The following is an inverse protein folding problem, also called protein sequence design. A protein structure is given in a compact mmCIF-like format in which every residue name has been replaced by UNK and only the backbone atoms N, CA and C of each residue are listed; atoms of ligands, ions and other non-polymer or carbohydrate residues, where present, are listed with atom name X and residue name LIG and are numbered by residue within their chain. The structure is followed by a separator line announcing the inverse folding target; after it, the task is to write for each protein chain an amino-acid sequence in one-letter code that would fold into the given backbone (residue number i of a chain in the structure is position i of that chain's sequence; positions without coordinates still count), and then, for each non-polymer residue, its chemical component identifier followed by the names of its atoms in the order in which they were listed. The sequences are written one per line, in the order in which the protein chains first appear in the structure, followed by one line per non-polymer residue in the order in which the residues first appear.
data_IF_121802279016
#
_entry.id   IF_121802279016
#
_cell.length_a   1.000
_cell.length_b   1.000
_cell.length_c   1.000
_cell.angle_alpha   90.00
_cell.angle_beta   90.00
_cell.angle_gamma   90.00
#
_symmetry.space_group_name_H-M   'P 1'
#
loop_
_entity.id
_entity.type
_entity.pdbx_description
1 polymer ?
#
# COMPACT_ATOMS: atom_id res chain seq x y z
N UNK A 1 27.80 2.70 -72.59
CA UNK A 1 26.45 2.47 -72.96
C UNK A 1 25.82 1.92 -72.33
N UNK A 2 25.15 2.30 -71.06
CA UNK A 2 24.97 1.80 -69.22
C UNK A 2 23.58 1.68 -69.59
N UNK A 3 22.25 0.83 -69.51
CA UNK A 3 21.07 0.38 -69.49
C UNK A 3 20.39 1.09 -67.92
N UNK A 4 20.19 2.24 -67.66
CA UNK A 4 19.40 2.40 -66.44
C UNK A 4 17.84 1.10 -66.33
N UNK A 5 18.09 0.43 -65.84
CA UNK A 5 17.13 -0.56 -65.57
C UNK A 5 16.24 0.36 -64.44
N UNK A 6 14.91 0.59 -64.38
CA UNK A 6 14.12 1.62 -63.94
C UNK A 6 13.23 0.41 -63.37
N UNK A 7 13.52 -0.31 -62.36
CA UNK A 7 12.61 -0.91 -60.92
C UNK A 7 11.03 -0.20 -60.82
N UNK A 8 10.56 -1.31 -61.78
CA UNK A 8 8.83 -0.80 -61.52
C UNK A 8 8.51 -0.48 -60.30
N UNK A 9 8.04 0.31 -59.48
CA UNK A 9 7.50 0.00 -57.99
C UNK A 9 5.84 -0.05 -58.36
N UNK A 10 5.58 -1.74 -58.19
CA UNK A 10 4.01 -2.22 -57.98
C UNK A 10 2.63 -0.90 -57.29
N UNK A 11 1.97 -0.49 -57.82
CA UNK A 11 1.12 0.35 -57.44
C UNK A 11 0.21 -0.69 -56.25
N UNK A 12 0.03 -0.75 -55.23
CA UNK A 12 -0.52 -1.55 -54.00
C UNK A 12 -1.65 -0.84 -54.06
N UNK A 13 -2.68 -0.10 -54.71
CA UNK A 13 -3.28 0.55 -54.19
C UNK A 13 -4.97 -0.73 -53.74
N UNK A 14 -3.84 -0.99 -52.78
CA UNK A 14 -5.66 -1.68 -51.48
C UNK A 14 -6.51 -1.15 -51.64
N UNK A 15 -7.99 -1.47 -51.15
CA UNK A 15 -8.93 -0.58 -51.00
C UNK A 15 -8.70 -0.46 -49.25
N UNK A 16 -8.95 1.31 -49.44
CA UNK A 16 -9.27 2.00 -47.92
C UNK A 16 -10.28 1.28 -46.90
N UNK A 17 -10.13 0.36 -46.03
CA UNK A 17 -11.07 0.06 -45.13
C UNK A 17 -11.65 1.43 -44.79
N UNK A 18 -13.40 0.74 -45.31
CA UNK A 18 -14.53 2.48 -44.96
C UNK A 18 -14.21 2.28 -43.64
N UNK A 19 -14.28 3.43 -43.09
CA UNK A 19 -13.92 4.19 -41.33
C UNK A 19 -15.68 3.62 -40.53
N UNK A 20 -15.18 1.87 -40.29
CA UNK A 20 -16.70 1.89 -39.81
C UNK A 20 -17.52 2.17 -38.27
N UNK A 21 -18.24 2.73 -38.72
CA UNK A 21 -18.83 3.97 -37.55
C UNK A 21 -19.40 3.04 -36.30
N UNK A 22 -18.49 2.98 -35.49
CA UNK A 22 -18.59 2.22 -34.02
C UNK A 22 -18.60 3.21 -33.14
N UNK A 23 -19.92 2.53 -32.56
CA UNK A 23 -20.34 3.41 -30.87
C UNK A 23 -19.62 4.15 -30.13
N UNK A 24 -19.28 5.59 -30.10
CA UNK A 24 -18.74 6.18 -29.77
C UNK A 24 -18.35 6.18 -28.30
N UNK A 25 -19.40 5.13 -27.60
CA UNK A 25 -19.42 5.44 -25.51
C UNK A 25 -17.85 4.35 -25.54
N UNK A 26 -17.32 3.34 -26.22
CA UNK A 26 -16.17 2.49 -25.93
C UNK A 26 -14.82 3.04 -26.06
N UNK A 27 -14.70 4.79 -26.44
CA UNK A 27 -13.64 5.24 -26.41
C UNK A 27 -12.71 5.61 -25.63
N UNK A 28 -13.38 5.72 -24.52
CA UNK A 28 -13.00 6.22 -23.27
C UNK A 28 -12.07 5.04 -22.58
N UNK A 29 -12.52 4.00 -21.98
CA UNK A 29 -12.26 2.71 -21.47
C UNK A 29 -11.52 2.13 -22.03
N UNK A 30 -11.28 1.94 -23.61
CA UNK A 30 -9.86 1.65 -24.45
C UNK A 30 -8.94 2.23 -24.31
N UNK A 31 -8.92 3.71 -24.55
CA UNK A 31 -7.68 4.33 -23.78
C UNK A 31 -7.35 4.32 -22.84
N UNK A 32 -7.82 4.15 -21.74
CA UNK A 32 -7.71 3.69 -20.41
C UNK A 32 -6.42 2.69 -19.99
N UNK A 33 -7.13 1.44 -20.82
CA UNK A 33 -5.99 0.30 -20.93
C UNK A 33 -5.60 -0.25 -22.24
N UNK A 34 -5.49 0.84 -22.87
CA UNK A 34 -4.43 0.83 -24.27
C UNK A 34 -3.23 0.53 -23.64
N UNK A 35 -2.21 -0.01 -24.21
CA UNK A 35 -0.66 -0.32 -23.68
C UNK A 35 0.28 0.69 -24.14
N UNK A 36 -0.22 2.01 -25.11
CA UNK A 36 0.79 3.40 -24.99
C UNK A 36 0.06 3.88 -23.55
N UNK A 37 1.44 4.16 -23.15
CA UNK A 37 1.18 5.20 -21.89
C UNK A 37 1.52 6.92 -22.45
N UNK A 38 0.33 7.52 -21.92
CA UNK A 38 0.75 9.06 -21.86
C UNK A 38 1.67 10.00 -20.73
N UNK A 39 1.83 10.72 -21.25
CA UNK A 39 2.00 11.59 -20.27
C UNK A 39 0.99 11.90 -19.27
N UNK A 40 0.26 12.56 -19.42
CA UNK A 40 -1.08 12.66 -18.30
C UNK A 40 -1.40 11.40 -17.68
N UNK A 41 -1.42 10.42 -17.96
CA UNK A 41 -1.33 9.12 -17.17
C UNK A 41 -0.65 8.90 -16.53
N UNK A 42 0.54 8.96 -16.94
CA UNK A 42 1.95 8.49 -15.71
C UNK A 42 2.00 9.11 -14.12
N UNK A 43 1.29 11.01 -14.74
CA UNK A 43 1.41 11.99 -13.56
C UNK A 43 0.06 11.63 -12.99
N UNK A 44 -0.83 11.03 -13.46
CA UNK A 44 -2.22 10.72 -12.98
C UNK A 44 -1.82 9.19 -11.99
N UNK A 45 -1.41 8.41 -12.30
CA UNK A 45 -0.37 6.91 -11.94
C UNK A 45 0.11 7.30 -10.47
N UNK A 46 0.99 8.00 -10.81
CA UNK A 46 1.83 8.57 -9.52
C UNK A 46 1.52 9.24 -8.76
N UNK A 47 0.18 10.43 -8.81
CA UNK A 47 -0.40 11.14 -7.71
C UNK A 47 -1.56 10.57 -7.61
N UNK A 48 -1.97 9.42 -8.30
CA UNK A 48 -3.28 8.39 -6.90
C UNK A 48 -2.85 7.37 -6.80
N UNK A 49 -1.88 6.70 -7.35
CA UNK A 49 -1.25 5.19 -7.18
C UNK A 49 -0.22 5.42 -6.31
N UNK A 50 0.57 6.48 -5.76
CA UNK A 50 2.00 6.52 -4.94
C UNK A 50 1.59 7.44 -3.86
N UNK A 51 1.06 9.40 -4.14
CA UNK A 51 1.30 10.23 -3.58
C UNK A 51 -0.18 10.00 -2.75
N UNK A 52 -1.03 10.05 -3.31
CA UNK A 52 -2.02 9.60 -2.49
C UNK A 52 -2.95 9.29 -1.44
N UNK A 53 -1.96 7.77 -1.86
CA UNK A 53 -2.43 6.87 -0.20
C UNK A 53 -1.06 7.64 0.81
N UNK A 54 -0.35 8.05 0.61
CA UNK A 54 0.59 8.39 1.67
C UNK A 54 0.20 10.12 1.88
N UNK A 55 -0.58 10.73 1.71
CA UNK A 55 -1.15 12.03 1.85
C UNK A 55 -2.59 11.24 2.84
N UNK A 56 -3.29 10.34 2.66
CA UNK A 56 -4.11 9.54 3.57
C UNK A 56 -3.56 9.40 4.76
N UNK A 57 -2.24 8.47 4.65
CA UNK A 57 -2.03 8.39 5.91
C UNK A 57 -1.01 9.59 6.43
N UNK A 58 -0.97 10.48 6.02
CA UNK A 58 -0.12 11.60 6.93
C UNK A 58 -1.35 12.44 7.55
N UNK A 59 -2.52 12.45 6.43
CA UNK A 59 -3.89 13.36 6.83
C UNK A 59 -5.18 12.57 7.50
N UNK A 60 -5.01 11.45 7.99
CA UNK A 60 -6.14 10.62 8.24
C UNK A 60 -5.78 10.08 9.56
N UNK A 61 -6.18 11.09 10.76
CA UNK A 61 -6.18 11.02 12.06
C UNK A 61 -7.44 10.16 12.52
N UNK A 62 -8.37 9.99 11.43
CA UNK A 62 -9.84 9.69 12.08
C UNK A 62 -9.80 8.25 11.97
N UNK A 63 -9.12 7.14 10.72
CA UNK A 63 -9.36 5.94 10.65
C UNK A 63 -8.35 5.64 11.48
N UNK A 64 -7.03 5.76 12.19
CA UNK A 64 -6.28 5.51 12.56
C UNK A 64 -5.53 5.48 13.64
N UNK A 65 -5.19 6.88 14.21
CA UNK A 65 -5.44 7.66 15.21
C UNK A 65 -6.00 7.87 16.58
N UNK A 66 -7.72 8.00 15.91
CA UNK A 66 -8.54 8.61 16.95
C UNK A 66 -9.54 8.61 15.98
N UNK A 67 -10.65 7.61 16.23
CA UNK A 67 -11.87 7.59 15.59
C UNK A 67 -12.87 9.02 15.66
N UNK A 68 -14.21 9.04 15.11
CA UNK A 68 -14.79 10.53 15.59
C UNK A 68 -15.57 10.15 17.19
N UNK A 69 -14.26 10.80 18.20
CA UNK A 69 -14.79 10.47 19.16
C UNK A 69 -14.84 9.07 20.06
N UNK A 70 -13.66 8.36 19.11
CA UNK A 70 -13.45 6.53 19.71
C UNK A 70 -12.71 6.18 19.76
N UNK A 71 -12.23 5.00 19.83
CA UNK A 71 -10.86 4.23 19.72
C UNK A 71 -11.05 3.71 17.90
N UNK A 72 -9.91 3.62 17.68
CA UNK A 72 -9.79 3.53 16.13
C UNK A 72 -10.56 2.16 15.16
N UNK A 73 -10.77 1.99 14.29
CA UNK A 73 -11.96 1.11 13.72
C UNK A 73 -11.54 0.04 13.56
N UNK A 74 -10.15 -0.27 13.35
CA UNK A 74 -9.31 -1.49 13.17
C UNK A 74 -7.83 -1.58 13.59
N UNK A 75 -7.32 -0.89 14.88
CA UNK A 75 -6.13 -0.79 15.06
C UNK A 75 -5.38 -2.20 15.16
N UNK A 76 -5.67 -3.46 14.68
CA UNK A 76 -4.75 -4.63 14.90
C UNK A 76 -4.82 -4.73 13.56
N UNK A 77 -5.28 -4.15 12.58
CA UNK A 77 -4.85 -4.56 11.10
C UNK A 77 -4.11 -3.37 10.60
N UNK A 78 -3.77 -2.34 11.46
CA UNK A 78 -2.82 -1.09 10.48
C UNK A 78 -1.54 -1.34 10.10
N UNK A 79 -0.68 -2.16 11.22
CA UNK A 79 0.47 -2.51 10.16
C UNK A 79 0.22 -2.96 8.95
N UNK A 80 -0.73 -4.03 8.91
CA UNK A 80 -0.83 -5.11 7.42
C UNK A 80 -1.24 -3.91 6.32
N UNK A 81 -1.96 -3.12 6.55
CA UNK A 81 -2.88 -2.00 5.95
C UNK A 81 -1.38 -1.31 5.58
N UNK A 82 -0.56 -0.77 6.53
CA UNK A 82 0.73 0.31 6.16
C UNK A 82 1.22 -0.24 5.11
N UNK A 83 2.17 -1.81 5.65
CA UNK A 83 3.33 -2.61 4.88
C UNK A 83 2.56 -3.17 3.32
N UNK A 84 1.28 -3.39 2.91
CA UNK A 84 0.59 -3.64 1.88
C UNK A 84 0.50 -2.27 1.28
N UNK A 85 0.07 -1.23 1.67
CA UNK A 85 0.06 -0.62 0.50
C UNK A 85 1.35 0.58 0.50
N UNK A 86 2.28 0.59 1.24
CA UNK A 86 3.59 0.74 1.41
C UNK A 86 4.39 -0.25 -0.24
N UNK A 87 3.84 -1.65 -0.11
CA UNK A 87 4.94 -2.37 -0.75
C UNK A 87 3.96 -1.87 -2.16
N UNK A 88 2.91 -2.23 -2.50
CA UNK A 88 2.36 -2.11 -3.79
C UNK A 88 2.91 -0.47 -4.18
N UNK A 89 2.96 0.28 -3.83
CA UNK A 89 3.40 1.87 -3.90
C UNK A 89 4.48 1.47 -4.94
N UNK A 90 5.41 0.95 -3.87
CA UNK A 90 7.23 0.35 -4.57
C UNK A 90 7.43 -0.38 -5.73
N UNK A 91 5.73 -1.26 -5.79
CA UNK A 91 6.12 -2.24 -6.72
C UNK A 91 5.54 -1.49 -8.21
N UNK A 92 4.67 -0.29 -7.78
CA UNK A 92 4.09 0.09 -9.05
C UNK A 92 5.00 1.39 -9.63
N UNK A 93 5.60 2.25 -8.54
CA UNK A 93 7.04 2.63 -9.16
C UNK A 93 8.01 1.84 -9.74
N UNK A 94 8.32 0.79 -9.67
CA UNK A 94 9.18 -0.41 -9.72
C UNK A 94 8.51 -0.39 -11.79
N UNK A 95 7.48 -0.67 -11.65
CA UNK A 95 6.83 -0.98 -12.81
C UNK A 95 7.19 0.61 -13.71
N UNK A 96 6.58 1.28 -13.07
CA UNK A 96 6.42 2.82 -13.61
C UNK A 96 7.93 3.05 -14.11
N UNK A 97 8.84 2.68 -14.12
CA UNK A 97 10.54 3.08 -14.61
C UNK A 97 10.78 1.71 -15.21
N UNK A 98 11.09 0.66 -14.62
CA UNK A 98 11.30 -0.57 -15.65
C UNK A 98 10.51 -0.83 -16.84
N UNK A 99 9.16 -0.35 -16.65
CA UNK A 99 8.08 -0.56 -17.83
C UNK A 99 8.07 -2.46 -18.25
N UNK A 100 7.63 -2.30 -19.36
CA UNK A 100 7.61 -4.18 -20.21
C UNK A 100 9.00 -5.09 -20.09
N UNK A 101 9.22 -5.87 -19.86
CA UNK A 101 9.74 -6.67 -19.09
C UNK A 101 10.09 -7.83 -20.33
N UNK A 102 10.49 -9.23 -19.50
CA UNK A 102 10.27 -10.72 -19.35
C UNK A 102 8.36 -11.11 -19.32
N UNK A 103 8.32 -12.37 -20.25
CA UNK A 103 6.97 -12.62 -19.91
C UNK A 103 6.85 -13.02 -17.85
N UNK A 104 7.84 -13.35 -17.50
CA UNK A 104 7.33 -13.81 -16.48
C UNK A 104 7.27 -12.22 -15.47
N UNK A 105 8.18 -11.49 -15.56
CA UNK A 105 8.36 -10.17 -14.83
C UNK A 105 6.99 -9.49 -15.13
N UNK A 106 6.85 -9.17 -16.58
CA UNK A 106 5.40 -8.95 -16.52
C UNK A 106 4.31 -9.23 -16.30
N UNK A 107 4.09 -11.06 -16.13
CA UNK A 107 2.65 -11.45 -15.35
C UNK A 107 3.09 -11.03 -13.86
N UNK A 108 4.54 -11.55 -13.23
CA UNK A 108 4.47 -11.55 -11.65
C UNK A 108 3.85 -9.60 -11.17
N UNK A 109 4.18 -8.57 -11.57
CA UNK A 109 4.13 -7.40 -11.36
C UNK A 109 2.43 -7.20 -11.75
N UNK A 110 1.79 -8.10 -13.27
CA UNK A 110 0.35 -7.54 -13.72
C UNK A 110 -0.24 -8.21 -12.40
N UNK A 111 0.27 -9.08 -12.02
CA UNK A 111 -1.06 -9.88 -10.91
C UNK A 111 -0.77 -9.19 -9.46
N UNK A 112 0.49 -8.90 -9.23
CA UNK A 112 0.77 -8.31 -7.67
C UNK A 112 0.17 -6.97 -7.99
N UNK A 113 -0.03 -5.81 -8.86
CA UNK A 113 -0.91 -5.04 -9.08
C UNK A 113 -1.94 -5.07 -9.03
N UNK A 114 -2.50 -6.17 -9.53
CA UNK A 114 -4.14 -6.39 -9.76
C UNK A 114 -4.56 -6.51 -8.41
N UNK A 115 -3.92 -7.75 -7.59
CA UNK A 115 -3.89 -7.95 -6.08
C UNK A 115 -4.31 -6.47 -5.22
N UNK A 116 -3.10 -5.51 -5.30
CA UNK A 116 -3.22 -4.25 -4.60
C UNK A 116 -4.71 -3.54 -5.47
N UNK A 117 -5.36 -3.64 -6.35
CA UNK A 117 -6.46 -3.32 -6.86
C UNK A 117 -7.40 -3.48 -6.30
N UNK A 118 -7.96 -4.59 -6.24
CA UNK A 118 -8.34 -5.69 -6.23
C UNK A 118 -8.91 -5.27 -4.08
N UNK A 119 -7.50 -5.13 -3.41
CA UNK A 119 -7.59 -5.07 -2.25
C UNK A 119 -7.62 -3.18 -1.74
N UNK A 120 -7.75 -2.61 -2.64
CA UNK A 120 -7.58 -1.06 -2.53
C UNK A 120 -9.11 -0.50 -2.45
N UNK A 121 -9.44 -1.87 -3.68
CA UNK A 121 -11.29 -1.19 -3.81
C UNK A 121 -12.09 -1.73 -2.47
N UNK A 122 -11.97 -2.98 -1.88
CA UNK A 122 -12.68 -3.40 -0.69
C UNK A 122 -12.14 -2.72 0.53
N UNK A 123 -10.90 -2.09 0.49
CA UNK A 123 -10.82 -0.96 1.22
C UNK A 123 -11.92 0.41 1.35
N UNK A 124 -11.55 0.62 0.38
CA UNK A 124 -12.44 1.55 -0.11
C UNK A 124 -14.13 2.18 -0.08
N UNK A 125 -14.38 0.32 -0.35
CA UNK A 125 -15.85 -0.05 0.02
C UNK A 125 -16.06 -0.14 1.75
N UNK A 126 -15.01 -0.40 2.50
CA UNK A 126 -15.12 -0.27 3.83
C UNK A 126 -15.46 1.34 4.37
N UNK A 127 -14.60 2.00 3.30
CA UNK A 127 -14.31 2.95 4.05
C UNK A 127 -15.59 4.27 3.47
N UNK A 128 -15.84 3.70 2.56
CA UNK A 128 -16.96 4.90 1.43
C UNK A 128 -18.17 4.83 2.73
N UNK A 129 -18.88 4.66 3.48
CA UNK A 129 -20.13 5.26 4.64
C UNK A 129 -19.69 6.15 5.41
N UNK A 130 -18.22 6.01 5.87
CA UNK A 130 -17.38 7.31 6.85
C UNK A 130 -17.01 8.83 5.89
N UNK A 131 -16.35 8.70 4.00
CA UNK A 131 -16.05 8.95 3.38
C UNK A 131 -17.39 9.90 3.53
N UNK A 132 -19.01 9.37 2.82
CA UNK A 132 -19.79 9.74 2.56
C UNK A 132 -20.36 10.94 3.80
N UNK A 133 -20.15 10.26 5.15
CA UNK A 133 -20.55 11.15 6.13
C UNK A 133 -19.39 12.48 6.32
N UNK A 134 -18.28 12.00 6.27
CA UNK A 134 -17.27 12.97 6.27
C UNK A 134 -17.52 14.42 4.83
N UNK A 135 -17.96 13.45 3.68
CA UNK A 135 -17.69 14.82 2.51
C UNK A 135 -18.69 15.79 3.30
N UNK A 136 -19.66 16.07 4.08
CA UNK A 136 -20.68 17.03 4.42
C UNK A 136 -19.62 17.97 5.37
N UNK A 137 -18.23 17.54 5.90
CA UNK A 137 -17.48 18.75 6.25
C UNK A 137 -16.38 18.76 5.58
N UNK A 138 -16.18 18.35 3.89
CA UNK A 138 -14.83 18.63 3.51
C UNK A 138 -13.86 17.37 3.17
N UNK A 139 -13.83 16.80 4.36
CA UNK A 139 -12.85 15.93 4.95
C UNK A 139 -13.02 14.36 4.16
N UNK A 140 -14.20 14.29 3.88
CA UNK A 140 -14.40 12.86 3.40
C UNK A 140 -14.05 12.44 1.81
N UNK A 141 -13.29 13.70 0.93
CA UNK A 141 -12.98 13.38 -0.32
C UNK A 141 -11.50 12.45 -0.05
N UNK A 142 -10.50 12.28 1.18
CA UNK A 142 -9.38 11.49 1.46
C UNK A 142 -10.31 9.97 1.33
N UNK A 143 -10.84 9.59 2.14
CA UNK A 143 -11.81 8.37 1.72
C UNK A 143 -12.53 7.96 0.46
N UNK A 144 -12.11 8.68 -0.81
CA UNK A 144 -12.34 8.17 -2.14
C UNK A 144 -11.24 7.92 -2.79
N UNK A 145 -9.84 8.07 -2.03
CA UNK A 145 -8.80 7.79 -2.50
C UNK A 145 -8.43 6.54 -2.63
N UNK A 146 -8.61 5.08 -1.97
CA UNK A 146 -8.67 3.83 -2.53
C UNK A 146 -8.89 3.50 -3.49
N UNK A 147 -9.97 4.21 -4.05
CA UNK A 147 -11.16 3.96 -5.23
C UNK A 147 -10.04 3.94 -6.69
N UNK A 148 -9.59 5.49 -5.80
CA UNK A 148 -8.41 6.20 -7.34
C UNK A 148 -7.05 5.48 -7.65
N UNK A 149 -6.82 4.80 -6.31
CA UNK A 149 -5.30 4.22 -6.59
C UNK A 149 -6.07 2.59 -6.80
N UNK A 150 -6.56 2.05 -6.88
CA UNK A 150 -7.56 0.90 -7.41
C UNK A 150 -7.35 1.15 -8.68
N UNK A 151 -7.97 1.82 -9.26
CA UNK A 151 -7.91 2.01 -10.82
C UNK A 151 -6.72 2.19 -11.29
N UNK A 152 -5.92 3.01 -10.60
CA UNK A 152 -4.47 2.65 -10.94
C UNK A 152 -3.40 2.00 -11.16
N UNK A 153 -3.65 0.75 -10.08
CA UNK A 153 -3.26 -0.59 -9.98
C UNK A 153 -4.13 -1.85 -10.78
N UNK A 154 -5.20 -1.43 -10.98
CA UNK A 154 -5.92 -2.47 -11.81
C UNK A 154 -5.12 -2.20 -13.18
N UNK A 155 -5.12 -0.77 -13.43
CA UNK A 155 -5.14 -0.42 -15.03
C UNK A 155 -3.42 -0.76 -15.21
N UNK A 156 -2.85 -0.63 -14.27
CA UNK A 156 -1.31 -1.09 -14.71
C UNK A 156 -0.98 -2.20 -14.67
N UNK A 157 -1.44 -2.91 -14.05
CA UNK A 157 -1.47 -4.59 -13.88
C UNK A 157 -2.34 -5.18 -14.79
N UNK A 158 -3.11 -4.88 -15.11
CA UNK A 158 -3.71 -4.75 -16.83
C UNK A 158 -2.62 -4.60 -17.85
N UNK A 159 -2.26 -3.85 -18.05
CA UNK A 159 -0.97 -3.28 -19.27
C UNK A 159 -0.10 -4.84 -18.86
N UNK A 160 0.25 -4.47 -17.80
CA UNK A 160 1.62 -5.43 -17.90
C UNK A 160 1.32 -7.11 -17.94
N UNK A 161 0.18 -7.57 -17.86
CA UNK A 161 -0.36 -8.77 -18.09
C UNK A 161 -0.35 -8.80 -19.65
N UNK A 162 -0.74 -7.37 -20.75
CA UNK A 162 -1.15 -7.46 -21.70
C UNK A 162 0.19 -7.02 -22.63
N UNK A 163 1.77 -7.05 -21.84
CA UNK A 163 2.61 -6.15 -22.77
C UNK A 163 3.02 -7.73 -23.43
N UNK A 164 3.44 -7.53 -24.42
CA UNK A 164 3.39 -8.33 -25.96
C UNK A 164 5.22 -9.00 -25.14
N UNK A 165 5.43 -10.33 -25.28
CA UNK A 165 6.38 -11.31 -25.25
C UNK A 165 6.94 -11.96 -26.09
N UNK A 166 8.08 -11.89 -26.98
CA UNK A 166 8.55 -12.62 -28.21
C UNK A 166 8.01 -13.87 -27.61
N UNK A 167 8.14 -14.47 -26.73
CA UNK A 167 8.11 -15.78 -26.30
C UNK A 167 7.09 -16.06 -25.30
N UNK A 168 5.95 -16.70 -25.90
CA UNK A 168 5.21 -16.82 -24.71
C UNK A 168 4.41 -18.04 -24.75
N UNK A 169 4.85 -18.28 -23.23
CA UNK A 169 4.52 -20.03 -22.69
C UNK A 169 3.52 -19.45 -21.75
N UNK A 170 2.12 -20.46 -21.59
CA UNK A 170 1.36 -20.46 -20.48
C UNK A 170 1.60 -20.54 -19.34
N UNK A 171 2.64 -21.69 -19.60
CA UNK A 171 3.18 -21.70 -18.22
C UNK A 171 3.88 -21.02 -17.61
N UNK A 172 5.12 -19.93 -17.87
CA UNK A 172 5.82 -19.23 -17.72
C UNK A 172 4.84 -17.98 -17.48
N UNK A 173 3.65 -17.62 -17.94
CA UNK A 173 2.45 -16.29 -17.16
C UNK A 173 2.02 -17.15 -15.88
N UNK A 174 1.73 -18.28 -16.15
CA UNK A 174 1.17 -19.14 -14.45
C UNK A 174 2.15 -19.04 -13.61
N UNK A 175 3.24 -19.19 -14.14
CA UNK A 175 3.96 -19.13 -12.74
C UNK A 175 4.14 -17.58 -12.22
N UNK A 176 4.48 -17.38 -13.21
CA UNK A 176 4.31 -15.34 -12.79
C UNK A 176 3.66 -14.98 -11.72
N UNK A 177 2.06 -15.22 -12.34
CA UNK A 177 1.02 -14.80 -11.71
C UNK A 177 0.78 -15.19 -10.58
N UNK A 178 1.01 -16.73 -10.19
CA UNK A 178 0.82 -17.00 -8.86
C UNK A 178 2.16 -16.23 -7.81
N UNK A 179 3.52 -16.55 -8.46
CA UNK A 179 4.43 -15.66 -7.95
C UNK A 179 4.13 -14.28 -7.54
N UNK A 180 3.54 -14.07 -8.34
CA UNK A 180 3.15 -12.35 -8.00
C UNK A 180 1.95 -12.05 -7.33
N UNK A 181 1.05 -13.18 -6.99
CA UNK A 181 0.72 -13.00 -5.97
C UNK A 181 0.86 -13.43 -4.13
N UNK A 182 1.60 -14.37 -4.65
CA UNK A 182 2.18 -14.92 -3.10
C UNK A 182 3.10 -13.98 -2.80
N UNK A 183 3.54 -13.04 -3.31
CA UNK A 183 4.87 -12.11 -2.88
C UNK A 183 4.16 -10.95 -2.45
N UNK A 184 2.74 -10.36 -3.08
CA UNK A 184 2.07 -9.06 -2.71
C UNK A 184 1.62 -9.99 -1.14
N UNK A 185 0.85 -10.75 -0.20
CA UNK A 185 0.11 -11.10 -0.18
C UNK A 185 1.13 -11.63 1.28
N UNK A 186 2.63 -12.83 0.29
CA UNK A 186 2.58 -13.32 1.57
C UNK A 186 4.07 -12.30 2.42
N UNK A 187 4.73 -11.10 1.94
CA UNK A 187 5.72 -10.60 2.60
C UNK A 187 5.10 -9.31 3.30
N UNK A 188 4.20 -8.78 2.91
CA UNK A 188 3.25 -7.74 3.70
C UNK A 188 2.99 -8.89 5.32
N UNK A 189 2.34 -9.66 5.09
CA UNK A 189 2.08 -10.99 6.06
C UNK A 189 3.16 -10.95 7.14
N UNK A 190 4.30 -11.58 6.19
CA UNK A 190 4.69 -11.78 7.33
C UNK A 190 5.42 -11.03 7.90
N UNK A 191 5.91 -9.71 7.29
CA UNK A 191 6.46 -8.68 8.17
C UNK A 191 6.15 -7.90 9.35
N UNK A 192 4.31 -8.47 9.12
CA UNK A 192 3.35 -7.50 10.18
C UNK A 192 3.56 -8.57 11.40
N UNK A 193 3.85 -10.36 10.81
CA UNK A 193 3.51 -11.29 12.23
C UNK A 193 5.23 -11.04 12.82
N UNK A 194 6.33 -10.54 11.91
CA UNK A 194 7.36 -10.84 12.83
C UNK A 194 7.52 -9.20 13.68
N UNK A 195 6.79 -8.15 12.76
CA UNK A 195 6.96 -6.90 13.67
C UNK A 195 6.13 -7.01 15.18
N UNK A 196 4.53 -7.73 15.22
CA UNK A 196 3.87 -8.06 16.08
C UNK A 196 4.50 -9.27 17.25
N UNK A 197 5.26 -9.76 16.78
CA UNK A 197 5.84 -10.95 17.70
C UNK A 197 6.85 -9.80 18.46
N UNK A 198 8.08 -8.87 17.60
CA UNK A 198 8.97 -8.69 18.19
C UNK A 198 8.53 -7.23 19.14
N UNK A 199 6.81 -6.95 18.58
CA UNK A 199 7.02 -5.97 19.79
C UNK A 199 6.31 -6.45 20.77
N UNK A 200 5.35 -7.33 20.73
CA UNK A 200 4.63 -8.61 22.18
C UNK A 200 5.73 -8.72 23.09
N UNK A 201 7.12 -9.32 22.33
CA UNK A 201 8.11 -9.73 23.17
C UNK A 201 8.68 -8.56 24.26
N UNK A 202 8.12 -7.93 23.24
CA UNK A 202 9.79 -6.63 23.89
C UNK A 202 8.98 -6.02 25.13
N UNK A 203 7.46 -5.62 24.78
CA UNK A 203 6.50 -5.14 25.69
C UNK A 203 6.43 -6.13 26.72
N UNK A 204 6.02 -7.56 26.65
CA UNK A 204 5.88 -8.65 28.03
C UNK A 204 7.41 -8.38 28.82
N UNK A 205 8.51 -8.30 27.96
CA UNK A 205 9.94 -8.01 28.77
C UNK A 205 10.03 -6.75 29.95
N UNK A 206 9.45 -5.46 28.93
CA UNK A 206 9.46 -4.27 29.73
C UNK A 206 8.84 -4.71 31.16
N UNK A 207 7.64 -5.48 30.93
CA UNK A 207 6.32 -5.34 31.99
C UNK A 207 6.95 -6.39 32.48
N UNK A 208 7.78 -7.38 32.60
CA UNK A 208 8.26 -8.46 33.34
C UNK A 208 9.87 -8.03 33.89
N UNK A 209 10.41 -7.94 32.82
CA UNK A 209 12.02 -8.35 33.40
C UNK A 209 12.67 -7.58 34.28
N UNK A 210 14.08 -7.53 34.51
CA UNK A 210 14.76 -6.73 35.19
C UNK A 210 15.05 -5.17 34.89
N UNK A 211 15.84 -4.21 35.44
CA UNK A 211 15.89 -3.03 34.72
C UNK A 211 16.85 -3.21 33.49
N UNK A 212 17.76 -4.08 33.20
CA UNK A 212 18.57 -4.12 32.41
C UNK A 212 17.53 -4.82 31.11
N UNK A 213 17.52 -5.93 31.14
CA UNK A 213 15.86 -6.76 30.37
C UNK A 213 15.14 -5.41 29.85
N UNK A 214 15.10 -5.14 30.46
CA UNK A 214 13.63 -3.50 30.27
C UNK A 214 14.47 -2.44 29.32
N UNK A 215 15.40 -2.31 29.76
CA UNK A 215 16.13 -1.27 29.02
C UNK A 215 16.54 -1.82 27.30
N UNK A 216 17.38 -3.19 27.98
CA UNK A 216 17.12 -3.14 25.89
C UNK A 216 15.87 -3.52 25.55
N UNK A 217 14.74 -4.47 25.93
CA UNK A 217 13.74 -4.16 25.38
C UNK A 217 12.84 -2.62 24.49
N UNK A 218 13.14 -1.79 25.93
CA UNK A 218 12.87 -0.60 25.02
C UNK A 218 13.48 0.31 23.82
N UNK A 219 14.94 -0.51 24.49
CA UNK A 219 15.76 0.39 22.57
C UNK A 219 15.27 -0.49 21.65
N UNK A 220 15.25 -1.83 21.80
CA UNK A 220 14.37 -2.73 20.22
C UNK A 220 13.29 -1.98 20.33
N UNK A 221 12.35 -1.31 20.77
CA UNK A 221 11.20 -0.63 20.49
C UNK A 221 11.05 0.44 19.33
N UNK A 222 12.31 1.28 19.86
CA UNK A 222 12.33 2.82 19.25
C UNK A 222 12.13 2.60 17.75
N UNK A 223 12.86 1.72 16.74
CA UNK A 223 12.36 1.71 15.64
C UNK A 223 11.08 1.42 15.08
N UNK A 224 10.42 0.67 16.01
CA UNK A 224 9.16 0.22 15.88
C UNK A 224 7.97 0.90 16.30
N UNK A 225 8.34 2.10 17.01
CA UNK A 225 7.33 2.34 17.75
C UNK A 225 6.17 3.16 16.95
N UNK A 226 6.52 3.10 15.92
CA UNK A 226 5.47 3.03 15.06
C UNK A 226 3.97 2.55 15.07
N UNK A 227 4.37 1.09 15.16
CA UNK A 227 4.06 0.11 15.30
C UNK A 227 3.36 -0.53 16.70
N UNK A 228 4.06 -0.36 17.37
CA UNK A 228 4.03 -0.17 19.21
C UNK A 228 2.72 0.41 19.66
N UNK A 229 2.28 1.21 19.57
CA UNK A 229 1.49 2.16 19.63
C UNK A 229 0.22 1.99 20.66
N UNK A 230 -0.37 1.21 20.16
CA UNK A 230 -1.70 -0.01 20.67
C UNK A 230 -0.80 -0.87 22.05
N UNK A 231 -0.09 -1.41 21.86
CA UNK A 231 0.50 -1.99 22.98
C UNK A 231 1.43 -1.73 23.92
N UNK A 232 1.79 -0.32 23.97
CA UNK A 232 2.51 0.57 24.92
C UNK A 232 1.10 0.87 25.70
N UNK A 233 0.02 0.88 25.65
CA UNK A 233 -1.16 0.82 26.13
C UNK A 233 -0.86 0.15 27.54
N UNK A 234 -0.75 -1.38 27.46
CA UNK A 234 -0.41 -2.02 28.59
C UNK A 234 0.76 -1.79 29.54
N UNK A 235 2.25 -1.32 29.11
CA UNK A 235 3.34 -0.56 29.91
C UNK A 235 2.65 0.58 30.23
N UNK A 236 1.17 1.45 29.87
CA UNK A 236 0.95 2.25 30.90
C UNK A 236 -0.29 2.02 31.89
N UNK A 237 -0.92 0.82 31.53
CA UNK A 237 -1.48 0.42 32.19
C UNK A 237 -0.94 -0.72 33.79
N UNK A 238 0.39 -1.34 32.84
CA UNK A 238 1.28 -1.81 34.42
C UNK A 238 1.75 -0.86 35.20
N UNK A 239 2.36 0.42 34.77
CA UNK A 239 2.78 0.94 35.65
C UNK A 239 1.12 2.11 37.05
N UNK A 240 0.24 1.89 36.05
CA UNK A 240 -1.05 2.50 37.19
C UNK A 240 -1.31 1.35 38.38
N UNK A 241 -1.11 0.00 37.77
CA UNK A 241 -0.97 -0.50 38.81
C UNK A 241 0.34 -1.50 39.77
N UNK A 242 1.02 -0.33 38.83
CA UNK A 242 2.70 -0.76 39.72
C UNK A 242 2.77 -0.11 41.00
N UNK A 243 2.74 -0.61 42.57
CA UNK A 243 2.80 -0.12 43.74
C UNK A 243 4.74 -0.18 44.10
N UNK A 244 5.82 -0.61 43.47
CA UNK A 244 6.87 -0.57 43.88
C UNK A 244 7.46 0.45 42.73
N UNK A 245 8.13 1.65 44.23
CA UNK A 245 8.42 3.14 43.15
C UNK A 245 9.30 2.76 42.40
N UNK A 246 10.79 1.94 42.57
CA UNK A 246 11.85 1.01 41.40
C UNK A 246 11.12 0.34 40.30
N UNK A 247 10.43 -0.08 40.33
CA UNK A 247 9.60 -0.63 39.29
C UNK A 247 9.27 0.48 38.41
N UNK A 248 8.47 1.35 38.61
CA UNK A 248 7.20 2.58 37.89
C UNK A 248 8.61 3.30 37.73
N UNK A 249 9.34 3.59 37.74
CA UNK A 249 10.47 4.53 37.60
C UNK A 249 11.47 3.54 36.19
N UNK A 250 11.33 2.68 36.65
CA UNK A 250 11.55 1.78 35.22
C UNK A 250 10.78 1.27 33.64
N UNK A 251 9.89 1.53 34.57
CA UNK A 251 8.50 1.54 33.04
C UNK A 251 7.98 3.02 32.35
N UNK A 252 8.50 3.79 33.60
CA UNK A 252 8.29 5.52 33.03
C UNK A 252 9.44 5.57 32.28
N UNK A 253 10.86 5.35 32.31
CA UNK A 253 11.74 5.81 31.86
C UNK A 253 11.63 4.92 30.41
N UNK A 254 11.76 3.48 30.71
CA UNK A 254 11.54 2.57 29.28
C UNK A 254 10.32 3.08 28.39
N UNK A 255 8.98 3.79 28.88
CA UNK A 255 8.40 4.40 27.48
C UNK A 255 8.73 5.59 27.40
N UNK A 256 8.98 6.49 27.96
CA UNK A 256 9.44 7.81 27.57
C UNK A 256 10.79 7.47 26.51
N UNK A 257 11.51 6.49 26.44
CA UNK A 257 12.83 5.76 25.69
C UNK A 257 11.74 5.76 24.32
N UNK A 258 10.83 5.25 24.53
CA UNK A 258 10.14 4.23 23.07
C UNK A 258 9.25 5.51 22.64
N UNK A 259 8.76 5.89 23.62
CA UNK A 259 7.72 7.33 22.71
C UNK A 259 8.63 8.65 22.64
N UNK A 260 9.04 9.04 23.23
CA UNK A 260 9.78 10.28 23.91
C UNK A 260 8.96 11.17 25.02
N UNK A 261 7.29 10.57 25.41
CA UNK A 261 7.07 10.97 26.51
C UNK A 261 6.38 10.86 27.89
N UNK A 262 6.17 11.84 28.52
CA UNK A 262 6.02 11.53 30.23
C UNK A 262 5.20 10.37 29.83
N UNK A 263 5.15 9.01 31.07
CA UNK A 263 4.02 8.32 30.81
C UNK A 263 2.47 8.78 31.83
N UNK A 264 3.18 9.58 32.55
CA UNK A 264 1.79 10.22 33.48
C UNK A 264 1.15 11.28 32.16
N UNK A 265 1.62 11.89 31.44
CA UNK A 265 0.68 12.51 30.78
C UNK A 265 -0.58 11.62 29.75
N UNK A 266 -0.32 10.08 29.18
CA UNK A 266 -0.79 9.43 28.78
C UNK A 266 -1.86 8.78 30.11
N UNK A 267 -1.34 8.49 31.01
CA UNK A 267 -1.86 8.09 32.27
C UNK A 267 -3.34 8.66 32.42
N UNK A 268 -3.13 10.34 32.12
CA UNK A 268 -4.74 11.49 32.28
C UNK A 268 -5.45 11.11 31.53
N UNK A 269 -4.85 10.88 30.23
CA UNK A 269 -5.79 10.50 28.72
C UNK A 269 -6.56 9.40 28.93
N UNK A 270 -5.70 8.66 29.66
CA UNK A 270 -6.65 7.10 30.06
C UNK A 270 -7.38 7.04 30.91
N UNK A 271 -7.26 7.86 32.05
CA UNK A 271 -8.39 8.25 33.26
C UNK A 271 -9.13 9.30 32.93
N UNK A 272 -9.31 9.90 32.30
CA UNK A 272 -10.41 10.99 31.76
C UNK A 272 -11.07 10.25 30.87
#
# INVERSE_FOLDING_TARGET
MEEKETVGVPNIAGPHPEPELGHPTNRFWRRQFAPEVTRPQLVFDVVFGAIGPILCFVFDPVVFHSGFGGPPLFPAYQPIVYLFSGFEIVLLCFWLIMGPGSELWNAMFGTALLCGGLFCLAIGCILLPFSAMGLMFGIGLFGFTPFLTALVYLRNGSRALRAKSYESSTFTRLVGALCGCLFVLAVPTLLALEIHMTVSSSINEIMRGDAEQASRAAHRLVPLRFFADAELDRVVQAYIAESDPQRKKILKSCYREVTGEDIEVRVRIVQD
#
